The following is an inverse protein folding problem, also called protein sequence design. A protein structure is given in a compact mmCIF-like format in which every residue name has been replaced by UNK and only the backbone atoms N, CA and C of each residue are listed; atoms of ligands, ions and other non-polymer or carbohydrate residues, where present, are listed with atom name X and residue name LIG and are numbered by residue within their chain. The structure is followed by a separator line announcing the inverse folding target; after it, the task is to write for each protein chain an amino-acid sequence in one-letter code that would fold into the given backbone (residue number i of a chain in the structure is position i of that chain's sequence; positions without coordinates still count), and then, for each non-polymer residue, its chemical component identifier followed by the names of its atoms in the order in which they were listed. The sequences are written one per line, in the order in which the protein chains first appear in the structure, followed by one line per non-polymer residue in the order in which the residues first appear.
data_IF_837783850017
#
_entry.id   IF_837783850017
#
_cell.length_a   1.000
_cell.length_b   1.000
_cell.length_c   1.000
_cell.angle_alpha   90.00
_cell.angle_beta   90.00
_cell.angle_gamma   90.00
#
_symmetry.space_group_name_H-M   'P 1'
#
loop_
_entity.id
_entity.type
_entity.pdbx_description
1 polymer ?
#
# COMPACT_ATOMS: atom_id res chain seq x y z
N UNK A 1 34.83 5.94 -4.25
CA UNK A 1 33.71 4.98 -5.41
C UNK A 1 32.62 4.79 -5.28
N UNK A 2 32.74 4.19 -3.86
CA UNK A 2 31.39 3.60 -3.68
C UNK A 2 30.01 4.68 -3.33
N UNK A 3 30.32 5.59 -2.78
CA UNK A 3 29.39 6.32 -2.72
C UNK A 3 28.84 7.25 -4.01
N UNK A 4 29.90 7.41 -5.04
CA UNK A 4 29.45 7.74 -6.24
C UNK A 4 28.70 6.41 -7.32
N UNK A 5 29.26 5.63 -6.97
CA UNK A 5 28.75 4.38 -7.53
C UNK A 5 26.75 3.88 -6.93
N UNK A 6 26.92 4.16 -5.73
CA UNK A 6 25.30 4.22 -5.14
C UNK A 6 24.67 5.58 -6.00
N UNK A 7 25.11 6.85 -5.82
CA UNK A 7 24.58 7.76 -6.47
C UNK A 7 24.14 7.45 -7.76
N UNK A 8 24.92 7.06 -8.76
CA UNK A 8 24.34 6.70 -9.79
C UNK A 8 23.53 5.41 -9.96
N UNK A 9 23.19 4.25 -8.83
CA UNK A 9 22.50 3.37 -8.65
C UNK A 9 20.96 3.72 -8.44
N UNK A 10 21.22 5.13 -7.61
CA UNK A 10 19.97 5.09 -7.06
C UNK A 10 18.85 6.11 -8.12
N UNK A 11 20.12 6.68 -9.18
CA UNK A 11 19.12 7.85 -10.08
C UNK A 11 18.77 7.25 -11.08
N UNK A 12 18.82 5.81 -11.50
CA UNK A 12 19.02 4.65 -12.31
C UNK A 12 17.10 4.43 -12.29
N UNK A 13 16.23 5.30 -13.81
CA UNK A 13 15.00 4.85 -14.05
C UNK A 13 14.72 3.66 -13.88
N UNK A 14 13.81 2.96 -13.01
CA UNK A 14 12.38 1.88 -12.88
C UNK A 14 11.34 1.87 -13.10
N UNK A 15 10.72 0.91 -14.20
CA UNK A 15 9.89 1.06 -14.66
C UNK A 15 8.71 0.67 -13.47
N UNK A 16 7.63 1.55 -13.38
CA UNK A 16 6.55 1.62 -12.00
C UNK A 16 4.85 1.20 -13.31
N UNK A 17 3.93 0.75 -12.57
CA UNK A 17 2.93 0.25 -13.18
C UNK A 17 1.98 0.90 -12.43
N UNK A 18 0.38 1.94 -13.03
CA UNK A 18 -0.21 2.63 -12.26
C UNK A 18 -1.27 2.58 -13.27
N UNK A 19 -2.82 2.27 -12.53
CA UNK A 19 -3.91 1.93 -13.33
C UNK A 19 -4.73 3.61 -12.76
N UNK A 20 -5.53 3.93 -13.52
CA UNK A 20 -6.24 4.70 -13.84
C UNK A 20 -7.28 4.80 -14.47
N UNK A 21 -8.80 4.59 -13.90
CA UNK A 21 -9.73 4.14 -14.01
C UNK A 21 -9.63 2.84 -15.26
N UNK A 22 -9.19 1.85 -14.10
CA UNK A 22 -8.83 0.43 -14.90
C UNK A 22 -7.77 0.30 -16.16
N UNK A 23 -7.26 1.49 -16.44
CA UNK A 23 -6.03 1.41 -17.29
C UNK A 23 -4.72 1.54 -17.27
N UNK A 24 -4.29 0.54 -17.22
CA UNK A 24 -2.87 0.21 -16.71
C UNK A 24 -1.64 1.18 -17.57
N UNK A 25 -0.87 1.85 -17.34
CA UNK A 25 -0.38 2.77 -17.84
C UNK A 25 0.99 2.57 -16.99
N UNK A 26 2.55 2.59 -17.68
CA UNK A 26 4.06 2.23 -17.31
C UNK A 26 4.58 3.74 -17.17
N UNK A 27 5.03 3.88 -15.90
CA UNK A 27 5.68 5.00 -16.10
C UNK A 27 6.92 4.80 -15.71
N UNK A 28 8.39 5.64 -15.46
CA UNK A 28 9.23 5.42 -15.67
C UNK A 28 10.19 6.42 -14.42
N UNK A 29 10.30 6.00 -12.94
CA UNK A 29 10.77 6.82 -12.11
C UNK A 29 11.82 6.32 -11.40
N UNK A 30 13.03 7.22 -11.25
CA UNK A 30 14.37 7.22 -10.79
C UNK A 30 14.13 6.17 -9.31
N UNK A 31 15.11 5.55 -9.04
CA UNK A 31 14.99 4.03 -8.03
C UNK A 31 14.61 4.77 -6.98
N UNK A 32 15.25 5.91 -6.35
CA UNK A 32 15.32 6.96 -5.01
C UNK A 32 13.98 6.97 -4.74
N UNK A 33 13.29 7.61 -5.32
CA UNK A 33 11.87 7.98 -5.56
C UNK A 33 11.22 7.01 -4.96
N UNK A 34 11.35 5.68 -5.53
CA UNK A 34 10.34 4.26 -4.90
C UNK A 34 10.67 4.07 -3.65
N UNK A 35 12.30 3.70 -3.44
CA UNK A 35 12.73 3.68 -2.34
C UNK A 35 12.05 4.61 -0.98
N UNK A 36 11.74 6.01 -1.19
CA UNK A 36 11.31 6.89 -0.97
C UNK A 36 10.19 6.55 -0.20
N UNK A 37 8.85 6.15 -1.44
CA UNK A 37 7.49 5.90 -1.02
C UNK A 37 7.84 4.98 -0.13
N UNK A 38 8.56 3.65 -0.72
CA UNK A 38 8.31 2.55 0.59
C UNK A 38 8.61 3.05 1.80
N UNK A 39 9.58 4.01 2.09
CA UNK A 39 10.40 3.55 3.40
C UNK A 39 8.86 4.73 4.45
N UNK A 40 8.24 5.90 3.21
CA UNK A 40 7.09 6.62 3.94
C UNK A 40 5.90 5.63 4.52
N UNK A 41 5.15 4.81 3.36
CA UNK A 41 4.58 4.13 3.27
C UNK A 41 4.73 3.11 4.85
N UNK A 42 5.97 2.69 4.83
CA UNK A 42 5.99 1.55 5.81
C UNK A 42 6.07 2.13 7.24
N UNK A 43 6.53 3.37 7.51
CA UNK A 43 6.73 4.08 9.01
C UNK A 43 5.15 4.76 9.03
N UNK A 44 4.37 5.00 7.79
CA UNK A 44 2.69 4.95 8.02
C UNK A 44 2.28 4.10 8.71
N UNK A 45 2.07 3.01 8.02
CA UNK A 45 2.00 1.64 8.23
C UNK A 45 2.24 1.33 9.96
N UNK A 46 3.16 1.37 10.27
CA UNK A 46 3.32 1.24 11.85
C UNK A 46 3.01 2.12 12.87
N UNK A 47 3.23 3.58 12.37
CA UNK A 47 2.72 4.19 13.38
C UNK A 47 0.75 3.95 13.46
N UNK A 48 0.13 3.82 12.35
CA UNK A 48 -1.29 3.76 11.71
C UNK A 48 -1.38 2.10 13.25
N UNK A 49 -0.81 1.04 12.80
CA UNK A 49 -0.79 0.12 13.67
C UNK A 49 -0.92 0.15 14.89
N UNK A 50 0.21 0.69 15.41
CA UNK A 50 0.53 0.88 16.90
C UNK A 50 -0.76 1.75 17.43
N UNK A 51 -1.22 2.95 16.73
CA UNK A 51 -2.39 3.48 17.04
C UNK A 51 -3.56 2.82 17.38
N UNK A 52 -3.91 1.84 15.82
CA UNK A 52 -5.12 1.23 15.86
C UNK A 52 -4.86 -0.06 17.26
N UNK A 53 -4.18 -0.27 17.51
CA UNK A 53 -3.72 -1.83 18.07
C UNK A 53 -3.09 -1.19 19.72
N UNK A 54 -3.34 -0.27 20.07
CA UNK A 54 -2.36 0.30 21.71
C UNK A 54 -2.62 -0.64 22.64
N UNK A 55 -4.09 -0.60 22.83
CA UNK A 55 -4.72 -1.98 23.52
C UNK A 55 -5.10 -3.17 23.62
N UNK A 56 -4.20 -4.20 22.00
CA UNK A 56 -4.87 -4.97 21.61
C UNK A 56 -4.23 -6.57 22.75
N UNK A 57 -4.62 -6.96 23.89
CA UNK A 57 -4.23 -7.82 24.33
C UNK A 57 -3.56 -9.11 23.45
N UNK A 58 -4.15 -9.58 22.75
CA UNK A 58 -4.03 -10.28 21.63
C UNK A 58 -4.38 -10.23 19.90
N UNK A 59 -3.30 -11.33 19.63
CA UNK A 59 -3.82 -11.03 17.78
C UNK A 59 -4.79 -10.85 17.38
N UNK A 60 -6.35 -12.15 17.62
CA UNK A 60 -7.07 -11.50 17.63
C UNK A 60 -8.08 -10.67 17.92
N UNK A 61 -7.64 -9.89 18.87
CA UNK A 61 -7.88 -8.36 19.03
C UNK A 61 -7.91 -7.45 18.24
N UNK A 62 -6.50 -7.71 17.44
CA UNK A 62 -5.34 -6.45 16.70
C UNK A 62 -6.36 -6.86 15.31
N UNK A 63 -6.91 -8.00 15.24
CA UNK A 63 -7.38 -7.97 13.83
C UNK A 63 -8.85 -7.49 13.68
N UNK A 64 -9.54 -7.82 14.88
CA UNK A 64 -10.73 -6.80 14.90
C UNK A 64 -10.64 -5.67 15.46
N UNK A 65 -9.67 -4.85 15.40
CA UNK A 65 -9.37 -3.43 15.64
C UNK A 65 -8.95 -3.16 14.49
N UNK A 66 -8.26 -3.87 13.94
CA UNK A 66 -8.17 -3.04 12.11
C UNK A 66 -9.48 -2.62 11.49
N UNK A 67 -10.48 -4.33 11.41
CA UNK A 67 -11.65 -4.08 10.91
C UNK A 67 -12.52 -3.21 11.27
N UNK A 68 -12.53 -2.81 12.09
CA UNK A 68 -12.93 -2.18 13.05
C UNK A 68 -12.75 -0.78 12.41
N UNK A 69 -11.48 -0.13 12.66
CA UNK A 69 -11.21 0.80 11.90
C UNK A 69 -11.49 1.17 10.79
N UNK A 70 -11.02 -0.01 9.73
CA UNK A 70 -11.25 0.18 8.51
C UNK A 70 -12.38 0.21 7.81
N UNK A 71 -13.99 -0.33 8.35
CA UNK A 71 -15.34 0.02 8.24
C UNK A 71 -15.76 1.41 8.59
N UNK A 72 -15.19 1.91 10.13
CA UNK A 72 -15.19 3.20 10.49
C UNK A 72 -14.73 4.72 9.87
N UNK A 73 -13.49 4.29 9.06
CA UNK A 73 -12.48 5.54 8.80
C UNK A 73 -12.80 5.47 6.82
N UNK A 74 -12.33 4.17 6.39
CA UNK A 74 -12.86 4.37 5.23
C UNK A 74 -13.77 4.64 4.47
N UNK A 75 -14.31 6.25 3.55
CA UNK A 75 -15.39 6.22 3.47
C UNK A 75 -15.33 5.90 1.81
N UNK A 76 -16.59 5.21 1.33
CA UNK A 76 -17.06 5.38 -0.02
C UNK A 76 -16.13 6.43 -0.82
N UNK A 77 -15.59 6.30 -2.13
CA UNK A 77 -15.17 6.54 -3.20
C UNK A 77 -16.06 7.70 -4.16
N UNK A 78 -16.24 8.58 -4.04
CA UNK A 78 -17.35 9.67 -4.74
C UNK A 78 -17.05 8.86 -6.11
N UNK A 79 -17.87 9.40 -6.80
CA UNK A 79 -18.10 8.85 -8.38
C UNK A 79 -17.71 10.20 -9.45
N UNK A 80 -17.22 11.06 -9.03
CA UNK A 80 -15.95 12.37 -9.64
C UNK A 80 -14.57 11.93 -9.17
N UNK A 81 -14.55 11.17 -8.66
CA UNK A 81 -12.59 10.80 -8.48
C UNK A 81 -12.37 9.43 -9.23
N UNK A 82 -11.37 9.62 -9.92
CA UNK A 82 -10.88 8.41 -10.40
C UNK A 82 -10.93 7.52 -9.73
N UNK A 83 -10.82 6.57 -9.87
CA UNK A 83 -10.06 5.19 -9.42
C UNK A 83 -8.82 5.10 -9.85
N UNK A 84 -7.90 5.33 -8.61
CA UNK A 84 -6.06 4.94 -8.98
C UNK A 84 -5.67 3.64 -7.86
N UNK A 85 -4.85 2.95 -9.40
CA UNK A 85 -4.28 2.03 -8.53
C UNK A 85 -3.03 1.97 -9.05
N UNK A 86 -2.24 2.05 -8.33
CA UNK A 86 -0.83 2.47 -8.53
C UNK A 86 -0.05 2.10 -7.35
N UNK A 87 1.03 1.28 -7.49
CA UNK A 87 2.69 1.17 -6.57
C UNK A 87 1.88 0.60 -5.33
N UNK A 88 1.49 -0.50 -5.13
CA UNK A 88 1.81 -1.31 -3.75
C UNK A 88 0.34 -1.88 -2.45
N UNK A 89 -0.38 -1.57 -3.57
CA UNK A 89 -1.71 -2.41 -2.30
C UNK A 89 -2.03 -3.48 -3.39
N UNK A 90 -1.92 -3.59 -4.18
CA UNK A 90 -2.76 -4.58 -5.48
C UNK A 90 -2.30 -5.94 -5.49
N UNK A 91 -1.65 -6.73 -3.87
CA UNK A 91 -1.12 -8.09 -3.93
C UNK A 91 -1.61 -8.64 -2.95
N UNK A 92 -2.01 -8.08 -1.52
CA UNK A 92 -1.72 -8.48 -0.56
C UNK A 92 -3.38 -8.37 -0.61
N UNK A 93 -4.00 -7.36 -0.36
CA UNK A 93 -5.08 -7.34 -0.14
C UNK A 93 -6.25 -7.97 -1.00
N UNK A 94 -5.71 -8.11 -2.56
CA UNK A 94 -6.82 -9.05 -3.44
C UNK A 94 -6.99 -10.07 -2.83
N UNK A 95 -5.79 -11.09 -2.30
CA UNK A 95 -5.56 -12.73 -1.68
C UNK A 95 -6.36 -12.80 -0.87
N UNK A 96 -6.51 -11.47 0.11
CA UNK A 96 -7.26 -11.77 1.31
C UNK A 96 -9.00 -11.58 0.94
N UNK A 97 -9.36 -10.67 0.06
CA UNK A 97 -10.76 -10.29 -0.74
C UNK A 97 -11.07 -11.63 -1.38
N UNK A 98 -10.45 -12.23 -2.18
CA UNK A 98 -10.15 -13.16 -2.95
C UNK A 98 -10.73 -14.62 -1.71
N UNK A 99 -9.77 -14.83 -0.95
CA UNK A 99 -10.20 -16.28 -0.28
C UNK A 99 -11.44 -15.80 0.69
N UNK A 100 -11.85 -15.08 1.27
CA UNK A 100 -13.07 -14.48 1.89
C UNK A 100 -14.10 -14.93 1.09
N UNK A 101 -14.33 -14.71 0.05
CA UNK A 101 -15.23 -15.23 -1.33
C UNK A 101 -15.58 -16.44 -1.90
N UNK A 102 -14.20 -16.71 -1.47
CA UNK A 102 -14.20 -18.35 -1.54
C UNK A 102 -14.84 -19.13 -0.91
N UNK A 103 -15.03 -18.77 0.73
CA UNK A 103 -15.14 -20.04 1.68
C UNK A 103 -16.76 -19.49 2.04
N UNK A 104 -17.68 -18.89 1.11
CA UNK A 104 -19.22 -18.45 1.19
C UNK A 104 -19.80 -19.47 -0.08
N UNK A 105 -19.52 -20.30 -0.19
CA UNK A 105 -19.63 -21.01 -1.16
C UNK A 105 -19.47 -22.56 -1.56
#
# INVERSE_FOLDING_TARGET
MVFLALFIALNLKVSTKQGVNFKVTTHKIPLYLKLLDFFDRHYNYMVLERKINKDAASDRKKIVNLFKWTYNNIRKQPKDLPVVDGIQLCGVMEAAISQQTYLQH
#
